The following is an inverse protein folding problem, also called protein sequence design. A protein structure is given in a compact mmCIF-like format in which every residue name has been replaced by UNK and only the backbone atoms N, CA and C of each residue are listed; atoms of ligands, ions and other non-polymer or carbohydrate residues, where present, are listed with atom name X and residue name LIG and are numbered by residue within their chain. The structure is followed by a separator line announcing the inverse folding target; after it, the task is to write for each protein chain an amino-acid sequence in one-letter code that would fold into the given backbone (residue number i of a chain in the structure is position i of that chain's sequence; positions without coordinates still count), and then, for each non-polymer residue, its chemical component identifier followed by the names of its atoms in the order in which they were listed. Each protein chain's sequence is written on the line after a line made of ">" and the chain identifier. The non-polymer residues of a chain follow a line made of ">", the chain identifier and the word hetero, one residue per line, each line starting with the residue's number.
data_IF_694143501722
#
_entry.id   IF_694143501722
#
_cell.length_a   1.000
_cell.length_b   1.000
_cell.length_c   1.000
_cell.angle_alpha   90.00
_cell.angle_beta   90.00
_cell.angle_gamma   90.00
#
_symmetry.space_group_name_H-M   'P 1'
#
loop_
_entity.id
_entity.type
_entity.pdbx_description
1 polymer ?
#
# COMPACT_ATOMS: atom_id res chain seq x y z
N UNK A 1 1.48 -3.96 -19.84
CA UNK A 1 2.59 -3.25 -20.19
C UNK A 1 2.90 -2.68 -18.06
N UNK A 2 4.27 -3.59 -17.58
CA UNK A 2 4.49 -4.25 -16.79
C UNK A 2 4.70 -2.92 -15.61
N UNK A 3 3.19 -3.16 -14.54
CA UNK A 3 3.52 -2.35 -13.55
C UNK A 3 4.44 -2.27 -12.73
N UNK A 4 5.27 -3.08 -12.76
CA UNK A 4 6.22 -3.43 -11.50
C UNK A 4 7.19 -2.12 -10.85
N UNK A 5 6.74 -1.54 -10.86
CA UNK A 5 7.41 -0.49 -9.93
C UNK A 5 6.10 0.22 -8.92
N UNK A 6 4.91 -0.05 -8.96
CA UNK A 6 4.52 0.66 -7.98
C UNK A 6 4.76 0.13 -6.64
N UNK A 7 5.18 -1.19 -5.98
CA UNK A 7 5.23 -1.97 -5.35
C UNK A 7 6.09 -1.04 -4.11
N UNK A 8 6.71 -0.04 -4.49
CA UNK A 8 7.89 0.58 -3.04
C UNK A 8 6.95 1.97 -2.92
N UNK A 9 6.12 1.75 -2.47
CA UNK A 9 4.74 3.01 -2.29
C UNK A 9 4.63 2.64 -0.58
N UNK A 10 5.50 3.32 0.08
CA UNK A 10 5.60 3.57 1.70
C UNK A 10 5.75 2.29 2.99
N UNK A 11 6.45 1.61 2.56
CA UNK A 11 7.36 1.31 4.01
C UNK A 11 7.50 2.08 4.94
N UNK A 12 6.26 3.00 5.13
CA UNK A 12 6.57 3.82 6.45
C UNK A 12 6.34 2.90 7.45
N UNK A 13 7.42 1.94 7.78
CA UNK A 13 7.22 1.56 8.95
C UNK A 13 7.23 3.34 10.14
N UNK A 14 6.15 3.29 10.61
CA UNK A 14 5.46 4.43 11.57
C UNK A 14 6.50 4.13 12.75
N UNK A 15 7.62 4.59 12.25
CA UNK A 15 8.79 4.84 13.64
C UNK A 15 8.05 6.29 14.23
N UNK A 16 7.59 6.30 15.13
CA UNK A 16 7.53 7.83 16.15
C UNK A 16 8.56 8.11 16.40
N UNK A 17 9.36 9.03 15.77
CA UNK A 17 10.28 9.86 16.14
C UNK A 17 10.30 10.24 17.28
N UNK A 18 10.00 9.95 18.72
CA UNK A 18 10.16 10.23 20.15
C UNK A 18 10.64 11.51 19.70
N UNK A 19 10.22 12.83 20.34
CA UNK A 19 11.11 14.09 20.19
C UNK A 19 12.01 13.97 21.57
N UNK A 20 13.40 13.84 21.40
CA UNK A 20 14.43 13.78 22.50
C UNK A 20 14.18 15.10 23.74
N UNK A 21 13.90 15.11 24.60
CA UNK A 21 14.42 16.36 25.57
C UNK A 21 15.20 17.31 25.30
N UNK A 22 15.25 18.16 25.53
CA UNK A 22 16.12 19.20 25.68
C UNK A 22 17.74 19.18 26.59
N UNK A 23 18.91 18.57 25.86
CA UNK A 23 19.71 18.71 26.26
C UNK A 23 20.25 16.87 26.10
N UNK A 24 19.54 16.54 25.01
CA UNK A 24 19.45 14.88 24.76
C UNK A 24 20.27 15.36 23.55
N UNK A 25 21.22 13.72 22.97
CA UNK A 25 21.92 13.73 21.95
C UNK A 25 20.41 13.16 20.83
N UNK A 26 20.27 13.73 19.61
CA UNK A 26 19.09 13.74 18.88
C UNK A 26 19.39 12.42 18.47
N UNK A 27 17.79 11.74 18.21
CA UNK A 27 17.52 10.03 18.55
C UNK A 27 18.14 10.02 17.13
N UNK A 28 19.03 8.87 16.91
CA UNK A 28 18.96 8.27 16.04
C UNK A 28 18.09 6.42 15.84
N UNK A 29 17.37 5.98 15.06
CA UNK A 29 16.46 5.15 15.03
C UNK A 29 17.06 4.16 13.50
N UNK A 30 16.71 2.90 14.26
CA UNK A 30 17.41 1.71 13.45
C UNK A 30 16.30 1.33 12.95
N UNK A 31 16.33 0.56 11.86
CA UNK A 31 15.13 0.27 11.40
C UNK A 31 15.01 -1.46 10.56
N UNK A 32 14.92 -2.73 11.05
CA UNK A 32 14.75 -3.60 10.15
C UNK A 32 13.43 -3.80 9.93
N UNK A 33 13.03 -4.32 8.47
CA UNK A 33 11.41 -4.84 8.54
C UNK A 33 11.44 -5.94 7.16
N UNK A 34 10.51 -7.02 7.49
CA UNK A 34 10.52 -7.29 6.60
C UNK A 34 8.55 -7.48 5.84
N UNK A 35 8.60 -7.22 4.67
CA UNK A 35 7.32 -7.27 3.93
C UNK A 35 7.24 -8.42 3.33
N UNK A 36 5.65 -8.77 3.12
CA UNK A 36 5.30 -9.57 2.15
C UNK A 36 3.60 -8.17 1.12
N UNK A 37 3.56 -8.78 0.05
CA UNK A 37 2.71 -8.31 -0.81
C UNK A 37 1.56 -9.51 -1.38
N UNK A 38 0.67 -9.15 -1.10
CA UNK A 38 -0.58 -10.03 -1.64
C UNK A 38 -1.29 -8.65 -2.67
N UNK A 39 -2.38 -9.55 -4.00
CA UNK A 39 -3.27 -8.91 -4.00
C UNK A 39 -4.05 -9.87 -4.20
N UNK A 40 -5.30 -8.92 -3.72
CA UNK A 40 -6.83 -9.22 -3.78
C UNK A 40 -7.26 -8.92 -5.11
N UNK A 41 -7.72 -9.84 -5.71
CA UNK A 41 -8.56 -9.46 -7.41
C UNK A 41 -10.00 -9.99 -7.30
N UNK A 42 -10.40 -10.73 -6.63
CA UNK A 42 -11.90 -11.21 -5.62
C UNK A 42 -12.16 -11.43 -4.51
N UNK A 43 -13.27 -11.24 -4.25
CA UNK A 43 -14.33 -11.26 -2.82
C UNK A 43 -13.24 -12.79 -1.86
N UNK A 44 -12.96 -12.31 -1.22
CA UNK A 44 -11.86 -13.38 -0.09
C UNK A 44 -11.42 -14.65 -0.96
N UNK A 45 -10.21 -13.36 -2.10
CA UNK A 45 -9.37 -14.29 -2.92
C UNK A 45 -8.51 -13.81 -3.31
N UNK A 46 -7.41 -13.99 -2.20
CA UNK A 46 -6.17 -13.42 -2.16
C UNK A 46 -4.81 -13.75 -2.72
N UNK A 47 -4.48 -14.00 -4.00
CA UNK A 47 -3.68 -14.34 -4.61
C UNK A 47 -2.26 -14.29 -4.62
N UNK A 48 -1.54 -15.53 -3.84
CA UNK A 48 -0.07 -15.49 -3.06
C UNK A 48 0.85 -14.34 -2.75
N UNK A 49 2.12 -14.50 -1.49
CA UNK A 49 2.72 -13.82 -1.28
C UNK A 49 3.54 -13.44 -2.72
N UNK A 50 3.09 -12.47 -3.38
CA UNK A 50 3.85 -11.80 -5.07
C UNK A 50 5.04 -11.33 -4.67
N UNK A 51 5.25 -10.53 -3.63
CA UNK A 51 6.83 -10.25 -3.94
C UNK A 51 6.89 -10.54 -2.05
N UNK A 52 7.59 -10.94 -1.41
CA UNK A 52 9.23 -10.93 -0.38
C UNK A 52 9.92 -9.78 -0.33
N UNK A 53 10.22 -9.11 0.61
CA UNK A 53 11.23 -8.21 0.79
C UNK A 53 11.18 -8.11 2.03
N UNK A 54 12.80 -7.34 2.58
CA UNK A 54 13.12 -6.64 3.64
C UNK A 54 13.32 -5.18 3.39
N UNK A 55 13.21 -4.41 4.53
CA UNK A 55 13.90 -2.93 4.13
C UNK A 55 14.73 -2.72 5.44
N UNK A 56 15.64 -2.02 5.29
CA UNK A 56 16.94 -1.58 6.37
C UNK A 56 16.59 -0.14 6.34
N UNK A 57 16.53 0.57 7.50
CA UNK A 57 16.50 2.20 7.78
C UNK A 57 16.94 2.55 8.23
N UNK A 58 17.29 3.75 8.61
CA UNK A 58 18.24 4.69 9.05
C UNK A 58 17.56 5.89 9.44
N UNK A 59 17.34 6.53 10.41
CA UNK A 59 16.22 7.64 10.72
C UNK A 59 17.05 9.14 11.55
N UNK A 60 16.80 9.98 11.57
CA UNK A 60 17.06 11.12 12.47
C UNK A 60 16.23 12.06 12.49
N UNK A 61 15.32 12.49 13.60
CA UNK A 61 14.88 14.03 13.27
C UNK A 61 15.77 15.02 12.81
N UNK A 62 16.63 15.24 12.85
CA UNK A 62 18.17 16.28 12.43
C UNK A 62 18.00 16.34 10.74
N UNK A 63 18.17 17.08 10.57
CA UNK A 63 18.56 17.51 8.85
C UNK A 63 20.35 16.89 8.59
N UNK A 64 20.18 16.40 7.42
CA UNK A 64 21.90 16.34 7.59
C UNK A 64 22.16 15.67 8.29
N UNK A 65 21.40 14.53 8.93
CA UNK A 65 22.38 13.65 10.55
C UNK A 65 23.48 12.32 9.21
N UNK A 66 23.26 12.09 8.79
CA UNK A 66 24.02 10.86 8.47
C UNK A 66 24.80 11.73 6.82
N UNK A 67 26.37 11.25 6.87
CA UNK A 67 27.30 10.78 5.71
C UNK A 67 27.50 9.88 4.60
N UNK A 68 27.55 9.15 5.92
CA UNK A 68 27.28 7.27 5.32
C UNK A 68 26.33 6.44 6.49
N UNK A 69 26.00 5.36 5.76
CA UNK A 69 25.20 4.01 6.28
C UNK A 69 26.08 3.03 6.00
N UNK A 70 25.89 1.76 6.47
CA UNK A 70 26.19 0.70 6.42
C UNK A 70 25.55 -0.04 7.19
N UNK A 71 25.05 -1.60 7.20
CA UNK A 71 24.14 -3.20 7.65
C UNK A 71 25.45 -3.96 7.13
N UNK A 72 26.04 -4.42 8.63
CA UNK A 72 26.13 -5.80 8.43
C UNK A 72 26.20 -6.89 8.94
N UNK A 73 26.41 -7.82 8.45
CA UNK A 73 25.32 -9.42 9.35
C UNK A 73 25.99 -10.70 8.49
N UNK A 74 26.16 -11.36 8.70
CA UNK A 74 26.57 -13.12 8.42
C UNK A 74 25.68 -13.47 7.46
N UNK A 75 25.47 -12.90 6.18
CA UNK A 75 25.10 -13.32 5.10
C UNK A 75 24.92 -12.86 4.01
N UNK A 76 24.48 -12.60 2.41
CA UNK A 76 25.06 -12.80 1.32
C UNK A 76 24.52 -11.41 0.45
N UNK A 77 24.18 -10.15 1.42
CA UNK A 77 23.86 -9.09 1.21
C UNK A 77 24.98 -8.10 1.81
N UNK A 78 25.77 -8.63 2.57
CA UNK A 78 26.66 -8.17 3.74
C UNK A 78 27.86 -7.66 2.75
N UNK A 79 28.41 -6.45 2.93
CA UNK A 79 27.71 -4.97 3.47
C UNK A 79 26.45 -4.70 2.49
N UNK A 80 25.50 -3.92 3.46
CA UNK A 80 24.47 -3.39 2.33
C UNK A 80 24.69 -1.71 3.25
N UNK A 81 24.85 -1.04 1.39
CA UNK A 81 24.91 0.43 2.14
C UNK A 81 23.58 1.35 1.99
N UNK A 82 23.50 2.08 2.84
CA UNK A 82 21.89 2.52 3.05
C UNK A 82 22.37 4.21 2.13
N UNK A 83 21.03 4.53 1.51
CA UNK A 83 21.17 5.97 0.59
C UNK A 83 20.07 6.52 1.44
N UNK A 84 20.74 8.13 1.00
CA UNK A 84 19.41 9.13 1.44
C UNK A 84 18.31 9.45 0.16
N UNK A 85 17.22 9.35 0.64
CA UNK A 85 16.24 9.02 0.08
C UNK A 85 15.49 11.27 0.09
N UNK A 86 16.01 11.70 0.98
CA UNK A 86 15.06 13.20 1.12
C UNK A 86 15.28 13.42 2.89
N UNK A 87 14.82 14.49 2.91
CA UNK A 87 14.60 14.97 4.18
C UNK A 87 12.95 14.31 4.42
N UNK A 88 12.55 13.72 5.63
CA UNK A 88 11.17 13.50 5.83
C UNK A 88 10.15 14.33 5.82
N UNK A 89 8.75 14.06 6.26
CA UNK A 89 7.66 14.89 6.16
C UNK A 89 8.46 15.84 7.43
N UNK A 90 8.60 15.65 9.06
CA UNK A 90 9.13 15.75 9.39
C UNK A 90 10.43 16.75 9.61
N UNK A 91 11.06 16.94 8.54
CA UNK A 91 12.15 18.00 8.57
C UNK A 91 13.56 17.10 9.15
N UNK A 92 13.60 15.55 8.92
CA UNK A 92 14.63 15.07 9.39
C UNK A 92 15.02 14.20 8.09
N UNK A 93 16.76 13.80 8.89
CA UNK A 93 17.31 12.06 7.34
C UNK A 93 17.08 11.12 7.25
N UNK A 94 16.54 10.73 6.61
CA UNK A 94 16.42 9.01 6.16
C UNK A 94 17.28 8.22 5.29
N UNK A 95 17.20 7.50 5.19
CA UNK A 95 18.79 6.28 4.53
C UNK A 95 17.95 5.17 4.47
N UNK A 96 17.60 4.31 3.69
CA UNK A 96 17.43 3.19 3.29
C UNK A 96 18.11 2.17 2.28
N UNK A 97 18.20 1.36 2.67
CA UNK A 97 18.41 0.19 1.32
C UNK A 97 17.21 -1.26 1.50
N UNK A 98 16.97 -1.82 0.35
CA UNK A 98 15.89 -2.59 0.16
C UNK A 98 16.73 -4.14 -0.23
N UNK A 99 15.96 -5.04 -0.12
CA UNK A 99 16.86 -6.76 -0.47
C UNK A 99 16.46 -7.10 -1.54
N UNK A 100 16.49 -8.01 -2.30
CA UNK A 100 16.21 -8.52 -3.26
C UNK A 100 14.35 -8.89 -3.26
N UNK A 101 13.95 -8.80 -4.10
CA UNK A 101 12.63 -9.35 -4.27
C UNK A 101 12.11 -10.69 -4.13
N UNK A 102 11.43 -11.45 -3.02
CA UNK A 102 11.05 -13.03 -3.69
C UNK A 102 10.28 -13.26 -3.97
N UNK A 103 10.09 -14.54 -4.47
CA UNK A 103 8.94 -15.29 -4.89
C UNK A 103 8.37 -15.77 -3.36
N UNK A 104 9.10 -16.53 -2.75
CA UNK A 104 8.91 -17.14 -1.08
C UNK A 104 9.77 -16.58 -0.39
N UNK A 105 8.92 -16.75 0.76
CA UNK A 105 9.41 -16.71 2.37
C UNK A 105 10.63 -17.15 2.36
N UNK A 106 10.93 -18.50 2.29
CA UNK A 106 12.28 -19.29 2.68
C UNK A 106 13.44 -18.18 1.90
N UNK A 107 13.22 -17.85 0.93
CA UNK A 107 14.15 -17.22 0.02
C UNK A 107 14.46 -16.15 0.73
N UNK A 108 13.52 -15.31 1.04
CA UNK A 108 14.04 -14.15 1.45
C UNK A 108 14.71 -14.51 3.23
N UNK A 109 14.13 -15.62 3.72
CA UNK A 109 14.80 -15.86 5.17
C UNK A 109 16.40 -16.23 4.99
N UNK A 110 16.63 -16.27 3.50
CA UNK A 110 17.88 -17.20 3.32
C UNK A 110 18.74 -16.01 2.76
N UNK A 111 18.15 -14.87 2.38
CA UNK A 111 19.45 -13.24 2.24
C UNK A 111 19.10 -13.05 3.20
N UNK A 112 17.71 -12.80 4.30
CA UNK A 112 18.29 -12.14 5.52
C UNK A 112 17.41 -12.93 6.25
N UNK A 113 18.84 -13.91 7.32
CA UNK A 113 18.35 -14.32 8.09
C UNK A 113 17.97 -13.14 9.18
N UNK A 114 17.44 -14.42 10.38
CA UNK A 114 17.12 -14.28 11.60
C UNK A 114 18.60 -14.25 12.48
N UNK A 115 19.23 -12.94 12.72
CA UNK A 115 20.08 -12.47 13.30
C UNK A 115 20.56 -11.47 13.58
N UNK A 116 21.57 -11.73 14.35
CA UNK A 116 22.43 -10.15 14.38
C UNK A 116 23.19 -9.05 13.53
N UNK A 117 22.53 -8.12 13.25
CA UNK A 117 23.08 -6.88 12.03
C UNK A 117 23.93 -5.62 13.36
N UNK A 118 24.68 -5.49 12.25
CA UNK A 118 25.40 -3.87 13.12
C UNK A 118 25.20 -2.98 12.08
N UNK A 119 24.19 -1.92 12.71
CA UNK A 119 24.11 -0.77 11.71
C UNK A 119 25.53 0.52 11.83
N UNK A 120 26.08 0.22 11.01
CA UNK A 120 27.35 1.29 11.19
C UNK A 120 27.25 2.83 10.18
N UNK A 121 27.36 3.66 11.16
CA UNK A 121 27.31 5.10 10.60
C UNK A 121 27.89 6.39 10.75
N UNK A 122 28.17 7.15 9.93
CA UNK A 122 28.84 8.46 9.60
C UNK A 122 28.23 9.28 9.77
N UNK A 123 28.15 10.40 11.20
CA UNK A 123 27.38 11.33 11.26
C UNK A 123 27.80 12.41 10.99
N UNK A 124 26.95 13.49 10.40
CA UNK A 124 27.21 14.81 10.04
C UNK A 124 26.97 15.47 11.61
N UNK A 125 25.16 15.73 11.77
CA UNK A 125 25.04 16.09 12.57
C UNK A 125 24.73 15.62 14.08
N UNK A 126 24.87 14.73 13.97
CA UNK A 126 24.83 13.06 14.86
C UNK A 126 26.15 12.72 15.36
N UNK A 127 26.46 11.73 16.60
CA UNK A 127 27.69 11.50 16.66
C UNK A 127 27.69 10.02 15.29
N UNK A 128 28.69 9.99 14.93
CA UNK A 128 28.68 8.73 14.16
C UNK A 128 28.49 7.08 15.28
N UNK A 129 28.14 6.41 14.58
CA UNK A 129 27.39 5.30 15.79
C UNK A 129 27.83 3.74 14.97
N UNK A 130 28.31 2.88 15.68
CA UNK A 130 27.91 1.69 15.57
C UNK A 130 27.30 0.56 16.43
N UNK A 131 25.80 0.19 15.97
CA UNK A 131 24.96 -0.41 16.52
C UNK A 131 24.40 -1.54 16.32
N UNK A 132 24.45 -3.03 17.35
CA UNK A 132 23.30 -3.85 16.70
C UNK A 132 22.28 -4.10 17.23
N UNK A 133 21.48 -4.84 16.36
CA UNK A 133 20.20 -5.21 16.13
C UNK A 133 20.45 -6.22 16.09
N UNK A 134 19.04 -7.20 16.86
CA UNK A 134 18.78 -8.41 16.30
C UNK A 134 17.76 -8.23 15.74
N UNK A 135 17.38 -9.12 15.00
CA UNK A 135 16.06 -9.10 13.53
C UNK A 135 15.95 -10.84 14.04
N UNK A 136 14.77 -10.88 14.69
CA UNK A 136 14.01 -12.02 15.21
C UNK A 136 13.42 -13.22 14.11
N UNK A 137 13.35 -14.04 14.23
CA UNK A 137 12.95 -15.09 13.23
C UNK A 137 11.66 -15.01 12.57
N UNK A 138 11.13 -14.86 11.58
CA UNK A 138 10.07 -14.29 11.11
C UNK A 138 8.88 -15.12 11.47
N UNK A 139 8.08 -14.04 12.53
CA UNK A 139 6.98 -14.42 12.64
C UNK A 139 5.75 -13.69 12.32
N UNK A 140 5.04 -13.85 10.87
CA UNK A 140 4.00 -13.11 10.25
C UNK A 140 2.76 -14.02 11.08
N UNK A 141 1.46 -13.39 11.67
CA UNK A 141 0.45 -13.77 12.23
C UNK A 141 -0.31 -14.60 10.81
N UNK A 142 -0.18 -15.84 11.15
CA UNK A 142 -1.12 -16.95 10.05
C UNK A 142 -2.27 -16.31 9.18
N UNK A 143 -3.12 -15.47 9.61
CA UNK A 143 -4.12 -14.44 9.83
C UNK A 143 -3.72 -13.86 9.04
N UNK A 144 -4.26 -13.96 7.45
CA UNK A 144 -4.45 -12.84 6.41
C UNK A 144 -5.24 -11.22 6.84
N UNK A 145 -5.21 -10.57 6.90
CA UNK A 145 -6.33 -9.37 7.02
C UNK A 145 -6.33 -8.91 4.81
N UNK A 146 -7.80 -9.53 5.09
CA UNK A 146 -8.35 -9.42 3.84
C UNK A 146 -9.78 -9.11 3.71
N UNK A 147 -10.29 -8.13 2.60
CA UNK A 147 -11.82 -7.79 2.19
C UNK A 147 -12.07 -9.35 2.60
N UNK A 148 -13.60 -9.39 3.25
CA UNK A 148 -14.60 -10.11 3.39
C UNK A 148 -15.69 -9.90 2.67
N UNK A 149 -16.44 -10.66 2.43
CA UNK A 149 -17.54 -10.60 1.90
C UNK A 149 -18.09 -10.24 0.76
N UNK A 150 -18.41 -9.58 -0.03
CA UNK A 150 -19.03 -9.06 -1.11
C UNK A 150 -17.90 -7.19 -1.18
N UNK A 151 -17.30 -6.93 -0.27
CA UNK A 151 -16.14 -6.11 -0.02
C UNK A 151 -15.53 -5.73 -1.43
N UNK A 152 -15.27 -6.41 -1.40
CA UNK A 152 -14.08 -6.56 -2.75
C UNK A 152 -14.86 -5.67 -4.50
N UNK A 153 -16.22 -6.64 -4.55
CA UNK A 153 -17.17 -6.62 -5.63
C UNK A 153 -17.53 -5.41 -5.11
N UNK A 154 -18.20 -5.12 -4.24
CA UNK A 154 -18.81 -3.59 -3.94
C UNK A 154 -17.75 -2.29 -4.10
N UNK A 155 -16.38 -2.36 -3.84
CA UNK A 155 -15.14 -1.32 -3.99
C UNK A 155 -15.15 -1.73 -6.04
N UNK A 156 -15.34 -2.65 -6.60
CA UNK A 156 -15.49 -1.93 -8.19
C UNK A 156 -16.95 -1.75 -8.53
N UNK A 157 -17.83 -1.92 -7.66
CA UNK A 157 -19.12 -1.25 -7.55
C UNK A 157 -19.23 0.32 -7.24
N UNK A 158 -18.49 0.49 -6.28
CA UNK A 158 -18.53 1.96 -5.74
C UNK A 158 -18.42 3.43 -6.25
N UNK A 159 -17.90 2.91 -7.50
CA UNK A 159 -18.12 3.79 -8.67
C UNK A 159 -19.61 5.45 -9.19
N UNK A 160 -20.61 4.32 -8.55
CA UNK A 160 -21.96 5.38 -9.01
C UNK A 160 -22.49 5.75 -7.71
N UNK A 161 -22.14 6.19 -6.32
CA UNK A 161 -22.65 6.51 -5.62
C UNK A 161 -21.83 6.64 -4.67
N UNK A 162 -20.53 8.06 -5.05
CA UNK A 162 -19.53 8.90 -4.02
C UNK A 162 -20.05 9.18 -3.46
N UNK A 163 -21.22 9.61 -3.20
CA UNK A 163 -21.71 10.41 -2.10
C UNK A 163 -22.50 9.82 -0.64
N UNK A 164 -22.61 8.48 -1.21
CA UNK A 164 -22.67 7.73 0.39
C UNK A 164 -21.79 6.98 0.68
N UNK A 165 -21.49 6.91 2.01
CA UNK A 165 -20.44 5.95 2.61
C UNK A 165 -20.42 4.57 2.54
N UNK A 166 -19.09 4.19 2.74
CA UNK A 166 -19.22 2.81 2.04
C UNK A 166 -18.37 2.49 2.99
N UNK A 167 -19.32 1.11 3.68
CA UNK A 167 -18.64 0.44 4.64
C UNK A 167 -18.36 -1.31 4.17
N UNK A 168 -17.17 -0.98 4.27
CA UNK A 168 -16.50 -2.19 3.75
C UNK A 168 -16.00 -3.43 5.16
N UNK A 169 -16.20 -4.61 4.60
CA UNK A 169 -15.98 -5.43 5.46
C UNK A 169 -14.22 -6.20 5.16
N UNK A 170 -13.79 -6.41 6.40
CA UNK A 170 -12.19 -7.47 6.81
C UNK A 170 -12.14 -8.47 7.73
N UNK A 171 -11.50 -9.17 7.75
CA UNK A 171 -11.56 -10.40 9.27
C UNK A 171 -10.75 -9.37 10.02
N UNK A 172 -11.09 -9.75 11.20
CA UNK A 172 -10.68 -9.24 12.25
C UNK A 172 -8.62 -9.76 11.96
N UNK A 173 -8.00 -9.17 13.58
CA UNK A 173 -6.47 -9.29 13.71
C UNK A 173 -6.31 -9.41 14.81
N UNK A 174 -5.39 -10.41 15.08
CA UNK A 174 -5.00 -10.86 16.31
C UNK A 174 -3.55 -9.82 16.67
N UNK A 175 -3.24 -8.93 17.87
CA UNK A 175 -2.05 -8.85 18.33
C UNK A 175 -1.12 -9.39 18.81
N UNK A 176 0.26 -9.62 17.69
CA UNK A 176 1.30 -10.94 18.21
C UNK A 176 1.81 -10.33 19.57
N UNK A 177 1.75 -11.67 20.53
CA UNK A 177 1.97 -11.64 21.99
C UNK A 177 3.25 -10.51 22.48
N UNK A 178 3.85 -11.17 21.95
CA UNK A 178 5.29 -10.70 22.02
C UNK A 178 5.79 -9.02 21.35
N UNK A 179 4.72 -8.43 20.89
CA UNK A 179 5.17 -7.09 19.96
C UNK A 179 4.62 -6.37 21.11
N UNK A 180 5.45 -4.85 20.69
CA UNK A 180 5.17 -3.72 21.39
C UNK A 180 4.33 -2.71 20.75
N UNK A 181 4.27 -3.09 19.80
CA UNK A 181 3.65 -2.47 18.28
C UNK A 181 2.89 -2.99 17.36
N UNK A 182 1.72 -3.48 17.33
CA UNK A 182 0.75 -3.80 16.03
C UNK A 182 -0.22 -3.19 16.01
N UNK A 183 -0.45 -3.11 14.51
CA UNK A 183 -1.59 -2.16 14.31
C UNK A 183 -1.86 -2.92 12.87
N UNK A 184 -3.28 -2.49 12.56
CA UNK A 184 -3.87 -2.34 11.02
C UNK A 184 -4.39 -0.83 10.35
N UNK A 185 -4.25 -0.92 9.26
CA UNK A 185 -4.75 0.34 8.50
C UNK A 185 -5.52 0.14 7.32
N UNK A 186 -6.53 0.91 6.54
CA UNK A 186 -6.82 0.89 5.40
C UNK A 186 -5.64 2.28 4.96
N UNK A 187 -5.54 1.93 3.73
CA UNK A 187 -4.83 3.04 2.91
C UNK A 187 -5.48 2.76 1.48
N UNK A 188 -5.68 4.40 1.04
CA UNK A 188 -6.21 4.39 -0.55
C UNK A 188 -5.99 5.43 -0.93
N UNK A 189 -5.07 5.42 -2.12
CA UNK A 189 -3.99 6.11 -2.94
C UNK A 189 -4.83 6.41 -4.24
N UNK A 190 -4.44 7.82 -4.74
CA UNK A 190 -5.02 7.90 -6.33
C UNK A 190 -3.52 7.85 -7.02
N UNK A 191 -3.75 6.88 -8.27
CA UNK A 191 -2.39 6.38 -9.23
C UNK A 191 -2.39 7.90 -9.77
N UNK A 192 -3.53 8.53 -10.13
CA UNK A 192 -2.78 9.48 -10.95
C UNK A 192 -2.06 10.83 -10.29
N UNK A 193 -2.16 11.38 -8.89
CA UNK A 193 -1.46 12.02 -8.18
C UNK A 193 -0.64 12.27 -7.43
N UNK A 194 -0.34 10.34 -6.96
CA UNK A 194 0.57 9.85 -5.94
C UNK A 194 0.27 10.67 -4.94
N UNK A 195 -1.39 10.72 -4.25
CA UNK A 195 -1.59 11.18 -3.16
C UNK A 195 -2.36 10.39 -2.10
N UNK A 196 -1.90 10.46 -0.62
CA UNK A 196 -3.14 9.56 0.11
C UNK A 196 -4.69 10.15 -0.19
N UNK A 197 -5.12 9.41 -0.35
CA UNK A 197 -6.94 10.20 0.19
C UNK A 197 -7.37 9.48 1.15
N UNK A 198 -7.25 8.26 1.66
CA UNK A 198 -8.06 7.84 2.62
C UNK A 198 -6.72 7.38 3.61
N UNK A 199 -7.34 7.55 4.57
CA UNK A 199 -6.68 6.41 5.95
C UNK A 199 -7.25 6.36 7.13
N UNK A 200 -7.58 4.60 7.79
CA UNK A 200 -8.66 4.62 8.81
C UNK A 200 -7.54 3.34 9.59
N UNK A 201 -6.79 3.56 10.34
CA UNK A 201 -6.55 2.58 11.45
C UNK A 201 -7.43 1.97 12.57
N UNK A 202 -6.86 0.62 12.75
CA UNK A 202 -7.95 -0.13 13.32
C UNK A 202 -7.20 -1.08 14.83
N UNK A 203 -8.28 -1.16 15.41
CA UNK A 203 -7.85 -2.05 16.42
C UNK A 203 -8.25 -3.33 16.56
N UNK A 204 -7.67 -4.45 16.65
CA UNK A 204 -7.28 -5.62 16.48
C UNK A 204 -9.27 -6.59 16.40
N UNK A 205 -9.84 -5.90 17.37
CA UNK A 205 -11.43 -6.29 17.29
C UNK A 205 -12.52 -5.99 16.15
N UNK A 206 -11.90 -5.04 15.24
CA UNK A 206 -12.48 -4.16 14.11
C UNK A 206 -12.58 -5.08 12.97
N UNK A 207 -13.59 -5.25 12.28
CA UNK A 207 -14.21 -6.13 11.34
C UNK A 207 -14.42 -5.20 10.35
N UNK A 208 -14.82 -4.34 10.28
CA UNK A 208 -15.33 -3.39 9.46
C UNK A 208 -14.79 -1.85 8.82
N UNK A 209 -15.10 -1.33 8.13
CA UNK A 209 -14.06 -0.14 7.68
C UNK A 209 -15.23 1.15 7.05
N UNK A 210 -15.53 2.63 7.03
CA UNK A 210 -16.51 3.12 6.69
C UNK A 210 -15.56 4.19 5.75
N UNK A 211 -15.54 4.61 4.44
CA UNK A 211 -15.15 5.44 3.79
C UNK A 211 -15.90 6.57 4.11
N UNK A 212 -15.80 7.33 4.18
CA UNK A 212 -16.92 8.56 3.89
C UNK A 212 -17.19 8.98 2.63
N UNK A 213 -18.57 9.06 2.31
CA UNK A 213 -19.07 10.28 1.33
C UNK A 213 -18.38 10.67 0.66
N UNK A 214 -17.96 11.36 -0.32
CA UNK A 214 -17.18 12.76 -1.02
C UNK A 214 -15.67 12.37 -0.44
N UNK A 215 -15.50 11.61 -0.10
CA UNK A 215 -14.02 11.44 0.51
C UNK A 215 -12.51 10.96 -0.98
N UNK A 216 -13.43 10.53 -1.88
CA UNK A 216 -13.15 9.65 -3.07
C UNK A 216 -13.78 10.44 -4.37
N UNK A 217 -12.79 10.69 -4.91
CA UNK A 217 -13.06 11.45 -6.83
C UNK A 217 -13.86 10.87 -7.77
N UNK A 218 -14.76 10.60 -8.07
CA UNK A 218 -15.05 10.11 -9.75
C UNK A 218 -14.06 10.68 -10.97
N UNK A 219 -14.12 9.69 -11.35
CA UNK A 219 -13.08 9.49 -12.98
C UNK A 219 -11.83 8.99 -12.39
N UNK A 220 -10.91 8.51 -11.48
CA UNK A 220 -9.42 7.85 -11.03
C UNK A 220 -9.38 6.78 -10.48
N UNK A 221 -8.27 6.17 -11.45
CA UNK A 221 -7.90 5.11 -10.68
C UNK A 221 -7.35 4.56 -9.24
N UNK A 222 -7.85 3.86 -8.46
CA UNK A 222 -7.47 4.12 -6.98
C UNK A 222 -6.55 2.79 -6.72
N UNK A 223 -5.72 2.94 -6.02
CA UNK A 223 -4.95 1.85 -5.30
C UNK A 223 -5.12 1.78 -3.73
N UNK A 224 -5.79 0.86 -3.05
CA UNK A 224 -6.28 0.29 -1.41
C UNK A 224 -5.26 -0.93 -1.29
N UNK A 225 -4.85 -0.15 -0.16
CA UNK A 225 -4.04 -1.40 0.87
C UNK A 225 -4.46 -1.37 2.23
N UNK A 226 -4.71 -2.35 2.46
CA UNK A 226 -4.60 -3.12 3.71
C UNK A 226 -3.51 -3.18 4.58
N UNK A 227 -3.00 -2.32 5.36
CA UNK A 227 -1.55 -2.81 5.50
C UNK A 227 -1.83 -3.69 7.62
N UNK A 228 -0.92 -5.00 7.47
CA UNK A 228 -0.88 -5.40 8.61
C UNK A 228 0.32 -5.04 9.35
N UNK A 229 0.76 -4.30 10.23
CA UNK A 229 2.24 -4.50 10.92
C UNK A 229 2.49 -4.68 12.28
N UNK A 230 3.24 -5.35 12.28
CA UNK A 230 3.77 -5.87 13.81
C UNK A 230 5.15 -5.22 13.89
N UNK A 231 6.06 -4.87 15.08
CA UNK A 231 6.78 -3.91 15.45
C UNK A 231 7.44 -4.32 17.07
N UNK A 232 8.68 -4.81 17.41
CA UNK A 232 9.32 -4.92 18.46
C UNK A 232 10.22 -3.66 18.77
N UNK A 233 9.82 -2.49 19.39
CA UNK A 233 10.62 -1.46 19.18
C UNK A 233 11.35 -1.86 20.59
N UNK A 234 12.60 -0.87 20.64
CA UNK A 234 13.17 -0.64 22.12
C UNK A 234 13.93 0.79 22.00
N UNK A 235 13.50 1.48 23.37
CA UNK A 235 13.89 2.66 23.52
C UNK A 235 15.00 2.98 23.98
N UNK A 236 15.97 1.80 24.24
CA UNK A 236 17.13 1.49 24.64
C UNK A 236 18.23 1.11 23.95
N UNK A 237 17.63 1.90 22.29
CA UNK A 237 18.26 1.25 20.99
C UNK A 237 20.14 1.38 20.80
N UNK A 238 20.93 1.02 21.85
CA UNK A 238 22.18 1.27 22.05
C UNK A 238 22.57 3.03 21.83
N UNK A 239 21.55 3.58 21.58
CA UNK A 239 22.12 5.54 21.56
C UNK A 239 21.34 5.90 22.35
N UNK A 240 21.65 7.28 23.55
CA UNK A 240 21.07 8.17 23.97
C UNK A 240 20.20 8.65 23.12
N UNK A 241 18.57 8.65 23.65
CA UNK A 241 17.77 8.92 23.12
C UNK A 241 16.93 8.01 21.61
N UNK A 242 17.84 7.04 21.40
CA UNK A 242 17.56 7.00 19.86
C UNK A 242 16.66 5.44 20.27
N UNK A 243 16.09 4.55 18.97
CA UNK A 243 15.25 3.78 19.04
C UNK A 243 15.93 2.75 18.19
N UNK A 244 15.72 1.17 18.45
CA UNK A 244 15.41 0.06 17.76
C UNK A 244 14.31 -0.71 17.41
N UNK A 245 14.37 -0.55 15.97
CA UNK A 245 12.59 -1.19 15.45
C UNK A 245 13.19 -2.05 14.41
N UNK A 246 12.16 -4.07 15.05
CA UNK A 246 12.10 -4.62 13.75
C UNK A 246 11.09 -4.98 13.70
N UNK A 247 10.49 -5.31 12.09
CA UNK A 247 9.03 -5.38 12.19
C UNK A 247 8.73 -6.44 11.01
N UNK A 248 7.33 -7.22 10.98
CA UNK A 248 6.58 -7.72 10.00
C UNK A 248 5.84 -7.01 9.11
N UNK A 249 5.80 -6.65 8.16
CA UNK A 249 4.78 -6.12 7.91
C UNK A 249 3.90 -6.59 6.17
N UNK A 250 2.61 -6.58 6.08
CA UNK A 250 1.74 -7.32 5.18
C UNK A 250 1.11 -6.23 4.79
N UNK A 251 1.02 -6.66 3.41
CA UNK A 251 -0.01 -5.71 2.22
C UNK A 251 -1.01 -6.96 1.59
N UNK A 252 -2.34 -6.28 1.56
CA UNK A 252 -3.09 -7.39 1.09
C UNK A 252 -3.64 -5.36 -0.07
N UNK A 253 -3.12 -5.68 -1.13
CA UNK A 253 -3.53 -4.72 -2.17
C UNK A 253 -5.01 -5.06 -3.17
N UNK A 254 -5.50 -3.77 -3.38
CA UNK A 254 -6.22 -4.11 -4.69
C UNK A 254 -6.37 -2.71 -5.39
N UNK A 255 -7.04 -2.95 -6.57
CA UNK A 255 -7.60 -2.03 -7.35
C UNK A 255 -8.52 -1.92 -7.76
N UNK A 256 -9.53 -0.32 -7.74
CA UNK A 256 -10.63 -0.30 -8.06
C UNK A 256 -10.60 1.67 -8.62
N UNK A 257 -11.39 1.31 -9.78
CA UNK A 257 -11.90 2.55 -10.48
C UNK A 257 -13.52 3.63 -10.24
N UNK A 258 -13.31 4.77 -9.58
CA UNK A 258 -14.50 5.23 -9.87
C UNK A 258 -14.95 5.54 -10.90
N UNK A 259 -16.08 5.40 -11.28
CA UNK A 259 -16.15 6.00 -12.63
C UNK A 259 -17.02 7.65 -13.02
N UNK A 260 -16.05 8.36 -13.76
CA UNK A 260 -16.30 9.83 -13.68
C UNK A 260 -17.68 9.71 -13.82
N UNK A 261 -17.60 11.19 -13.92
CA UNK A 261 -19.46 11.80 -14.05
C UNK A 261 -19.91 10.87 -14.66
N UNK A 262 -19.32 10.79 -15.98
CA UNK A 262 -19.96 10.14 -17.25
C UNK A 262 -19.23 8.41 -17.71
N UNK A 263 -20.16 7.63 -16.67
CA UNK A 263 -20.10 6.17 -16.40
C UNK A 263 -19.82 5.51 -18.80
N UNK A 264 -20.53 6.48 -19.86
CA UNK A 264 -20.82 6.21 -20.56
C UNK A 264 -19.36 6.76 -21.42
N UNK A 265 -18.47 7.65 -20.90
CA UNK A 265 -17.54 8.37 -21.61
C UNK A 265 -16.43 7.03 -21.39
N UNK A 266 -16.23 5.98 -22.39
CA UNK A 266 -15.63 4.75 -22.53
C UNK A 266 -13.73 5.06 -23.35
N UNK A 267 -13.90 6.21 -24.06
CA UNK A 267 -12.44 6.71 -24.10
C UNK A 267 -11.51 7.78 -23.61
N UNK A 268 -12.56 8.32 -22.62
CA UNK A 268 -12.04 9.51 -21.45
C UNK A 268 -11.69 10.50 -21.53
N UNK A 269 -12.34 11.04 -22.82
CA UNK A 269 -12.32 12.40 -23.49
C UNK A 269 -12.97 13.70 -22.81
N UNK A 270 -14.01 13.10 -22.42
CA UNK A 270 -14.72 13.90 -21.33
C UNK A 270 -16.48 14.06 -21.53
N UNK A 271 -16.44 13.37 -23.21
CA UNK A 271 -17.48 13.47 -24.11
C UNK A 271 -18.10 12.09 -24.05
N UNK A 272 -19.76 11.66 -24.40
CA UNK A 272 -19.74 10.77 -24.72
C UNK A 272 -20.78 10.73 -26.31
N UNK A 273 -19.94 10.44 -27.28
CA UNK A 273 -20.04 10.08 -28.33
C UNK A 273 -20.12 9.41 -29.70
N UNK A 274 -20.40 9.34 -30.74
CA UNK A 274 -19.52 8.45 -31.46
C UNK A 274 -18.50 7.56 -31.56
N UNK A 275 -17.28 7.70 -30.81
CA UNK A 275 -16.31 6.99 -30.28
C UNK A 275 -16.33 6.45 -29.28
N UNK A 276 -17.11 6.51 -27.80
CA UNK A 276 -17.80 5.92 -26.94
C UNK A 276 -18.64 4.81 -27.51
N UNK A 277 -19.84 5.14 -28.66
CA UNK A 277 -20.51 4.90 -29.12
C UNK A 277 -19.71 3.16 -29.53
N UNK A 278 -19.28 3.86 -30.55
CA UNK A 278 -17.86 2.78 -31.01
C UNK A 278 -17.38 1.60 -30.26
N UNK A 279 -17.24 1.63 -29.12
CA UNK A 279 -16.29 0.77 -28.02
C UNK A 279 -17.55 0.47 -27.63
N UNK A 280 -18.63 0.62 -27.37
CA UNK A 280 -19.98 0.25 -26.71
C UNK A 280 -20.44 -0.61 -27.41
N UNK A 281 -20.75 -0.59 -28.81
CA UNK A 281 -21.54 -1.51 -29.77
C UNK A 281 -20.23 -2.61 -30.07
N UNK A 282 -18.85 -2.82 -29.73
CA UNK A 282 -17.88 -3.76 -29.70
C UNK A 282 -18.20 -4.19 -28.73
N UNK A 283 -17.96 -3.91 -27.37
CA UNK A 283 -18.25 -4.77 -26.35
C UNK A 283 -19.64 -5.45 -26.52
N UNK A 284 -20.58 -4.91 -26.67
CA UNK A 284 -22.10 -5.27 -26.46
C UNK A 284 -21.99 -6.53 -28.03
N UNK A 285 -21.50 -6.48 -28.78
CA UNK A 285 -20.98 -7.83 -29.59
C UNK A 285 -20.84 -9.09 -28.81
N UNK A 286 -19.16 -8.53 -28.17
CA UNK A 286 -18.96 -10.00 -27.25
C UNK A 286 -19.57 -10.65 -26.35
N UNK A 287 -20.88 -9.56 -25.31
CA UNK A 287 -21.61 -9.82 -24.22
C UNK A 287 -21.11 -10.43 -23.01
N UNK A 288 -20.17 -10.96 -23.23
CA UNK A 288 -19.55 -11.32 -21.52
C UNK A 288 -17.80 -10.32 -21.38
N UNK A 289 -18.04 -9.93 -20.05
CA UNK A 289 -16.73 -9.65 -19.70
C UNK A 289 -15.47 -10.31 -19.35
N UNK A 290 -15.71 -11.43 -19.95
CA UNK A 290 -14.63 -12.62 -19.51
C UNK A 290 -14.28 -12.90 -20.72
N UNK A 291 -14.75 -12.54 -22.09
CA UNK A 291 -14.24 -12.81 -23.29
C UNK A 291 -12.83 -12.05 -23.52
N UNK A 292 -12.03 -12.99 -24.04
CA UNK A 292 -10.69 -12.85 -24.61
C UNK A 292 -10.48 -11.58 -25.49
N UNK A 293 -11.51 -10.97 -26.18
CA UNK A 293 -11.36 -9.77 -26.79
C UNK A 293 -12.19 -8.74 -26.50
N UNK A 294 -12.76 -8.96 -25.12
CA UNK A 294 -13.12 -7.85 -24.51
C UNK A 294 -12.19 -7.04 -24.10
N UNK A 295 -12.57 -5.35 -24.31
CA UNK A 295 -11.65 -4.64 -23.82
C UNK A 295 -11.39 -4.44 -22.57
N UNK A 296 -10.29 -4.54 -21.70
CA UNK A 296 -9.57 -4.33 -20.31
C UNK A 296 -10.97 -3.36 -19.97
N UNK A 297 -11.12 -4.51 -18.12
CA UNK A 297 -11.66 -3.88 -17.53
C UNK A 297 -13.81 -3.63 -18.08
N UNK A 298 -13.34 -4.48 -18.95
CA UNK A 298 -15.47 -4.43 -19.52
C UNK A 298 -15.84 -3.04 -19.33
N UNK A 299 -15.33 -2.09 -20.04
CA UNK A 299 -15.80 -0.55 -19.71
C UNK A 299 -17.48 -0.29 -20.07
N UNK A 300 -18.09 -1.20 -21.27
CA UNK A 300 -19.05 -0.80 -21.44
C UNK A 300 -20.18 -1.69 -20.21
N UNK A 301 -19.78 -2.41 -19.30
CA UNK A 301 -20.99 -3.26 -18.41
C UNK A 301 -20.94 -1.83 -17.53
N UNK A 302 -22.16 -1.27 -18.19
CA UNK A 302 -22.82 0.03 -17.36
C UNK A 302 -23.55 -0.44 -16.22
N UNK A 303 -24.27 -1.55 -16.03
CA UNK A 303 -24.55 -2.45 -15.01
C UNK A 303 -23.61 -3.03 -13.91
N UNK A 304 -22.35 -3.65 -14.42
CA UNK A 304 -21.45 -4.01 -13.41
C UNK A 304 -21.87 -5.35 -12.93
N UNK A 305 -22.44 -6.10 -13.94
CA UNK A 305 -23.15 -7.28 -13.95
C UNK A 305 -22.42 -8.60 -14.43
N UNK A 306 -21.26 -8.29 -15.25
CA UNK A 306 -20.92 -9.10 -16.40
C UNK A 306 -20.69 -9.41 -16.88
N UNK A 307 -22.00 -8.45 -17.85
CA UNK A 307 -22.24 -8.84 -19.16
C UNK A 307 -22.32 -6.95 -19.47
N UNK A 308 -22.79 -7.26 -21.16
CA UNK A 308 -22.64 -5.96 -21.77
C UNK A 308 -23.77 -5.71 -22.49
N UNK A 309 -25.39 -5.84 -22.20
CA UNK A 309 -26.31 -6.26 -22.74
C UNK A 309 -27.30 -4.70 -22.63
N UNK A 310 -28.66 -5.11 -23.56
CA UNK A 310 -29.59 -4.45 -22.94
C UNK A 310 -29.70 -3.36 -22.19
N UNK A 311 -29.68 -4.30 -21.04
CA UNK A 311 -29.86 -2.99 -19.83
C UNK A 311 -28.58 -1.86 -19.28
N UNK A 312 -27.42 -2.41 -19.84
CA UNK A 312 -26.12 -1.44 -20.21
C UNK A 312 -26.55 -0.30 -21.22
N UNK A 313 -27.10 -0.65 -22.87
CA UNK A 313 -27.12 0.16 -23.54
C UNK A 313 -28.39 1.20 -22.91
N UNK A 314 -29.78 0.88 -22.03
CA UNK A 314 -30.52 2.04 -21.34
C UNK A 314 -29.24 2.66 -20.71
N UNK A 315 -28.58 2.63 -20.09
CA UNK A 315 -27.77 3.57 -19.37
C UNK A 315 -27.22 4.36 -20.19
N UNK A 316 -26.46 3.82 -21.28
CA UNK A 316 -25.34 4.62 -22.30
C UNK A 316 -26.28 5.85 -23.43
N UNK A 317 -27.23 5.35 -23.58
CA UNK A 317 -28.41 6.37 -24.48
C UNK A 317 -28.49 7.33 -23.80
N UNK A 318 -29.21 7.74 -22.71
CA UNK A 318 -29.45 9.00 -21.87
C UNK A 318 -28.44 9.99 -21.89
N UNK A 319 -26.87 9.16 -21.57
CA UNK A 319 -25.52 9.87 -21.55
C UNK A 319 -24.65 10.40 -22.89
N UNK A 320 -25.23 9.61 -23.93
CA UNK A 320 -24.77 9.75 -25.46
C UNK A 320 -25.96 10.92 -26.14
N UNK A 321 -27.03 10.92 -25.70
CA UNK A 321 -28.09 11.77 -26.18
C UNK A 321 -28.08 13.34 -25.69
N UNK A 322 -27.13 13.83 -24.35
CA UNK A 322 -26.58 14.98 -24.04
C UNK A 322 -25.89 15.82 -24.83
N UNK A 323 -24.32 13.98 -25.60
CA UNK A 323 -23.52 14.88 -25.92
C UNK A 323 -22.21 15.41 -24.81
N UNK A 324 -22.96 15.41 -23.40
CA UNK A 324 -21.75 15.63 -22.59
C UNK A 324 -21.48 14.79 -21.06
N UNK A 325 -20.64 15.01 -20.22
CA UNK A 325 -20.70 15.20 -19.29
C UNK A 325 -21.05 15.84 -18.74
N UNK A 326 -22.26 15.86 -17.85
CA UNK A 326 -23.19 16.80 -16.57
C UNK A 326 -22.10 16.30 -15.68
N UNK A 327 -21.46 17.45 -15.17
CA UNK A 327 -20.46 17.11 -13.94
C UNK A 327 -22.04 17.42 -12.99
N UNK A 328 -22.56 16.09 -12.38
CA UNK A 328 -23.37 15.74 -11.27
C UNK A 328 -22.91 16.82 -10.24
#
# INVERSE_FOLDING_TARGET
>A
MQYRHACAISATCLFSVASAPAGVEPPVNFGISKGVTYIQSADGVVTGGTDYSALFSLNSPVTDAFAAGTVTYAGPLSPIALFEVGNNVLGGTTWYSYSNIHATQEDLDAEVPATEYTFDYTGISVPSGNHPVTLRPTTFCPEVPELLGDTYSRFQAYKDDLSSDFTGWMNGFTDHPAANVSGAAIVIYDLSHSSLYYAQTFDPSETSFTIPGDSILPGYAYFGILYYSVSYSDDSGGVAGGSYSEGFTRYTNWFFNTRGPCPADLNGDGYVDDADFVIFVQAYNLLYCSDEFMPEKCPADLTNDGYVVDDDFVEFVPAYNQLLCDPL
#
